data_IF_080991931050
#
_entry.id   IF_080991931050
#
_cell.length_a   1.000
_cell.length_b   1.000
_cell.length_c   1.000
_cell.angle_alpha   90.00
_cell.angle_beta   90.00
_cell.angle_gamma   90.00
#
_symmetry.space_group_name_H-M   'P 1'
#
loop_
_entity.id
_entity.type
_entity.pdbx_description
1 polymer ?
#
# COMPACT_ATOMS: atom_id res chain seq x y z
N UNK A 1 -13.45 -18.51 -2.52
CA UNK A 1 -12.26 -17.75 -3.10
C UNK A 1 -13.14 -17.42 -4.66
N UNK A 2 -13.05 -18.01 -5.47
CA UNK A 2 -12.90 -17.82 -7.03
C UNK A 2 -14.01 -16.80 -7.79
N UNK A 3 -14.80 -16.27 -6.29
CA UNK A 3 -16.10 -15.30 -7.00
C UNK A 3 -15.60 -13.99 -6.51
N UNK A 4 -15.13 -13.61 -5.44
CA UNK A 4 -15.02 -12.93 -4.47
C UNK A 4 -14.05 -11.82 -4.70
N UNK A 5 -12.53 -12.14 -5.82
CA UNK A 5 -11.72 -11.64 -5.74
C UNK A 5 -11.83 -10.85 -7.51
N UNK A 6 -12.63 -11.20 -8.31
CA UNK A 6 -13.28 -10.84 -9.37
C UNK A 6 -13.92 -9.43 -9.05
N UNK A 7 -15.17 -9.36 -7.96
CA UNK A 7 -15.70 -8.58 -7.45
C UNK A 7 -14.94 -7.19 -7.33
N UNK A 8 -13.93 -7.93 -5.84
CA UNK A 8 -13.24 -7.43 -5.26
C UNK A 8 -12.35 -5.66 -6.30
N UNK A 9 -11.74 -6.95 -7.39
CA UNK A 9 -11.26 -6.11 -8.51
C UNK A 9 -12.05 -5.51 -9.35
N UNK A 10 -13.42 -5.52 -9.33
CA UNK A 10 -14.53 -4.22 -10.06
C UNK A 10 -14.51 -3.17 -9.32
N UNK A 11 -14.96 -3.28 -7.82
CA UNK A 11 -14.86 -2.35 -6.91
C UNK A 11 -13.73 -1.68 -6.74
N UNK A 12 -12.84 -2.03 -6.95
CA UNK A 12 -11.76 -1.20 -6.89
C UNK A 12 -11.12 0.11 -8.07
N UNK A 13 -11.64 -1.03 -9.62
CA UNK A 13 -11.23 -0.62 -10.53
C UNK A 13 -12.65 0.82 -10.83
N UNK A 14 -13.67 0.55 -10.19
CA UNK A 14 -15.01 1.72 -10.26
C UNK A 14 -14.50 2.52 -8.97
N UNK A 15 -13.99 2.04 -7.60
CA UNK A 15 -13.73 3.04 -6.88
C UNK A 15 -12.12 4.61 -7.51
N UNK A 16 -11.49 3.86 -8.21
CA UNK A 16 -9.84 4.54 -8.92
C UNK A 16 -10.76 5.24 -9.76
N UNK A 17 -11.27 4.90 -10.87
CA UNK A 17 -12.07 5.58 -11.79
C UNK A 17 -12.98 6.85 -11.14
N UNK A 18 -13.44 6.88 -10.47
CA UNK A 18 -14.46 7.99 -9.63
C UNK A 18 -13.47 8.64 -8.70
N UNK A 19 -12.48 8.11 -8.25
CA UNK A 19 -11.24 9.13 -7.22
C UNK A 19 -10.61 10.08 -8.28
N UNK A 20 -10.23 9.82 -9.27
CA UNK A 20 -10.02 10.75 -10.53
C UNK A 20 -10.58 11.58 -11.04
N UNK A 21 -12.18 11.21 -11.03
CA UNK A 21 -13.14 12.55 -11.11
C UNK A 21 -13.43 13.16 -10.35
N UNK A 22 -12.72 13.50 -8.78
CA UNK A 22 -12.78 14.13 -8.25
C UNK A 22 -12.54 16.01 -8.04
N UNK A 23 -12.92 16.80 -7.63
CA UNK A 23 -12.56 17.64 -7.39
C UNK A 23 -10.67 17.95 -7.28
N UNK A 24 -9.55 18.85 -7.65
CA UNK A 24 -8.45 18.53 -7.08
C UNK A 24 -7.74 16.99 -6.80
N UNK A 25 -8.18 15.80 -7.29
CA UNK A 25 -7.93 14.86 -8.05
C UNK A 25 -6.29 14.98 -8.05
N UNK A 26 -6.03 16.07 -9.17
CA UNK A 26 -4.61 16.10 -10.09
C UNK A 26 -4.04 16.73 -9.26
N UNK A 27 -4.26 17.20 -8.16
CA UNK A 27 -3.61 17.75 -6.76
C UNK A 27 -2.42 16.56 -6.31
N UNK A 28 -3.29 15.49 -5.50
CA UNK A 28 -3.01 13.96 -5.15
C UNK A 28 -1.66 13.42 -6.03
N UNK A 29 -2.58 13.24 -7.15
CA UNK A 29 -1.77 12.52 -8.37
C UNK A 29 -0.25 13.07 -8.76
N UNK A 30 -0.11 14.68 -8.39
CA UNK A 30 1.29 15.42 -8.65
C UNK A 30 1.86 15.12 -7.75
N UNK A 31 1.24 14.48 -6.47
CA UNK A 31 2.27 14.53 -5.11
C UNK A 31 2.65 13.57 -5.42
N UNK A 32 1.75 12.54 -5.34
CA UNK A 32 2.14 10.50 -5.53
C UNK A 32 3.69 10.35 -6.30
N UNK A 33 2.91 10.74 -7.25
CA UNK A 33 4.06 10.65 -8.74
C UNK A 33 5.66 11.93 -8.97
N UNK A 34 5.46 12.66 -7.53
CA UNK A 34 6.44 13.37 -7.61
C UNK A 34 7.76 13.07 -6.52
N UNK A 35 9.21 12.79 -7.33
CA UNK A 35 9.74 12.27 -6.46
C UNK A 35 10.39 12.85 -5.73
N UNK A 36 10.83 12.39 -4.04
CA UNK A 36 12.02 12.86 -3.72
C UNK A 36 13.11 12.49 -4.07
N UNK A 37 14.02 13.08 -4.91
CA UNK A 37 15.72 12.23 -4.99
C UNK A 37 16.38 12.34 -3.48
N UNK A 38 16.48 13.22 -3.07
CA UNK A 38 17.20 12.77 -1.39
C UNK A 38 17.01 12.08 -0.77
N UNK A 39 15.62 11.30 -0.84
CA UNK A 39 15.31 9.90 -0.07
C UNK A 39 16.03 8.92 -0.33
N UNK A 40 16.42 8.66 -1.63
CA UNK A 40 16.86 7.23 -2.05
C UNK A 40 18.84 7.30 -1.52
N UNK A 41 18.91 8.38 -0.80
CA UNK A 41 20.41 8.51 -0.19
C UNK A 41 20.21 7.79 1.17
N UNK A 42 19.21 7.80 1.92
CA UNK A 42 18.34 6.91 3.13
C UNK A 42 18.34 5.22 3.32
N UNK A 43 19.15 4.94 4.18
CA UNK A 43 19.02 3.12 4.00
C UNK A 43 17.76 2.89 4.37
N UNK A 44 16.82 3.94 5.25
CA UNK A 44 15.99 3.19 6.31
C UNK A 44 14.55 3.48 4.75
N UNK A 45 14.84 4.36 3.90
CA UNK A 45 13.75 4.29 2.91
C UNK A 45 14.41 2.64 1.94
N UNK A 46 15.20 2.24 1.61
CA UNK A 46 15.29 0.87 1.56
C UNK A 46 15.02 -0.67 2.57
N UNK A 47 15.07 -0.54 3.51
CA UNK A 47 14.45 -1.35 4.37
C UNK A 47 12.89 -0.98 4.59
N UNK A 48 12.43 -0.05 4.74
CA UNK A 48 11.03 -0.03 4.23
C UNK A 48 10.27 -0.68 3.64
N UNK A 49 10.81 -0.24 2.26
CA UNK A 49 10.19 -0.61 0.71
C UNK A 49 10.90 -2.01 0.88
N UNK A 50 11.46 -2.58 1.30
CA UNK A 50 11.62 -4.20 1.13
C UNK A 50 10.82 -4.90 1.78
N UNK A 51 10.86 -4.64 3.24
CA UNK A 51 9.90 -5.04 3.92
C UNK A 51 8.51 -4.89 3.54
N UNK A 52 7.85 -3.93 2.89
CA UNK A 52 6.70 -3.47 2.64
C UNK A 52 6.40 -4.92 1.40
N UNK A 53 7.68 -4.87 0.67
CA UNK A 53 7.04 -5.98 -0.52
C UNK A 53 7.08 -7.28 0.09
N UNK A 54 8.10 -7.41 0.77
CA UNK A 54 7.97 -8.75 1.55
C UNK A 54 6.69 -9.21 2.11
N UNK A 55 6.10 -8.05 3.21
CA UNK A 55 4.60 -8.06 3.75
C UNK A 55 3.46 -7.94 3.00
N UNK A 56 3.90 -7.85 2.05
CA UNK A 56 2.63 -7.43 0.91
C UNK A 56 2.96 -8.96 0.19
N UNK A 57 3.15 -9.51 -0.32
CA UNK A 57 3.34 -10.59 -1.25
C UNK A 57 3.75 -12.24 -0.17
N UNK A 58 3.57 -12.01 1.11
CA UNK A 58 3.93 -13.10 2.06
C UNK A 58 5.49 -13.87 1.44
N UNK A 59 6.54 -13.18 1.22
CA UNK A 59 7.41 -13.33 0.75
C UNK A 59 8.14 -14.13 2.09
N UNK A 60 8.80 -15.04 2.11
CA UNK A 60 9.62 -15.77 3.59
C UNK A 60 8.41 -16.31 4.46
N UNK A 61 7.50 -16.09 4.78
CA UNK A 61 6.19 -16.86 5.33
C UNK A 61 6.29 -17.96 5.20
N UNK A 62 6.73 -18.75 4.26
CA UNK A 62 6.54 -20.20 3.71
C UNK A 62 5.05 -20.59 2.78
N UNK A 63 4.18 -19.87 2.67
CA UNK A 63 2.78 -20.08 2.23
C UNK A 63 2.90 -20.39 0.85
N UNK A 64 3.92 -19.82 -0.18
CA UNK A 64 4.09 -20.63 -1.27
C UNK A 64 4.49 -21.96 -0.94
N UNK A 65 5.19 -22.06 -0.33
CA UNK A 65 5.65 -23.62 -0.26
C UNK A 65 4.43 -24.54 0.23
N UNK A 66 3.54 -24.36 0.74
CA UNK A 66 2.77 -24.98 1.18
C UNK A 66 1.42 -24.90 -0.03
N UNK A 67 1.27 -23.70 -0.64
CA UNK A 67 0.47 -23.74 -2.09
C UNK A 67 1.01 -24.27 -3.11
N UNK A 68 2.77 -23.94 -3.15
CA UNK A 68 3.14 -25.13 -4.18
C UNK A 68 3.64 -26.38 -4.32
N UNK A 69 3.26 -27.05 -3.08
CA UNK A 69 2.92 -28.42 -2.67
C UNK A 69 1.32 -29.21 -2.96
N UNK A 70 0.27 -27.98 -2.81
CA UNK A 70 -1.02 -27.92 -3.20
C UNK A 70 -1.50 -28.36 -4.95
N UNK A 71 -0.22 -27.28 -5.55
CA UNK A 71 -0.37 -27.17 -7.49
C UNK A 71 -0.14 -28.57 -7.80
N UNK A 72 -0.77 -28.43 -9.08
CA UNK A 72 -0.53 -29.54 -10.25
C UNK A 72 0.70 -29.30 -11.15
N UNK A 73 1.11 -30.08 -11.50
CA UNK A 73 2.73 -29.83 -12.64
C UNK A 73 2.23 -29.50 -13.51
N UNK A 74 1.12 -29.31 -14.21
CA UNK A 74 0.66 -28.69 -15.28
C UNK A 74 0.38 -27.21 -14.52
N UNK A 75 0.59 -26.59 -13.62
CA UNK A 75 0.08 -25.30 -13.66
C UNK A 75 1.34 -24.02 -13.17
N UNK A 76 2.39 -24.80 -13.81
CA UNK A 76 3.86 -24.08 -13.81
C UNK A 76 3.76 -23.03 -12.45
N UNK A 77 4.32 -23.67 -11.38
CA UNK A 77 4.44 -22.48 -10.31
C UNK A 77 5.33 -21.11 -10.11
N UNK A 78 6.43 -21.43 -10.86
CA UNK A 78 6.82 -20.12 -11.12
C UNK A 78 6.18 -19.37 -12.49
N UNK A 79 5.33 -19.47 -13.12
CA UNK A 79 4.59 -18.22 -14.43
C UNK A 79 3.50 -17.88 -13.49
N UNK A 80 3.33 -18.47 -12.51
CA UNK A 80 1.70 -18.32 -11.76
C UNK A 80 2.22 -16.79 -10.72
N UNK A 81 3.63 -17.44 -10.04
CA UNK A 81 3.66 -16.31 -8.77
C UNK A 81 4.81 -15.24 -9.54
N UNK A 82 5.02 -14.81 -10.88
CA UNK A 82 5.19 -13.85 -10.98
C UNK A 82 4.18 -13.15 -11.65
N UNK A 83 3.25 -13.59 -12.24
CA UNK A 83 2.15 -12.98 -12.35
C UNK A 83 1.45 -12.52 -11.65
N UNK A 84 1.10 -12.77 -10.42
CA UNK A 84 0.53 -12.74 -9.10
C UNK A 84 1.31 -11.95 -8.24
N UNK A 85 2.85 -11.68 -8.26
CA UNK A 85 3.25 -10.80 -7.46
C UNK A 85 3.46 -9.27 -8.60
N UNK A 86 3.13 -9.38 -10.09
CA UNK A 86 3.11 -8.56 -10.59
C UNK A 86 2.10 -7.70 -10.79
N UNK A 87 0.65 -8.52 -10.84
CA UNK A 87 -0.67 -7.29 -10.68
C UNK A 87 -1.02 -7.35 -9.07
N UNK A 88 -0.49 -7.74 -7.84
CA UNK A 88 0.00 -7.16 -6.49
C UNK A 88 0.65 -5.92 -6.39
N UNK A 89 1.38 -5.69 -7.33
CA UNK A 89 2.15 -4.12 -7.21
C UNK A 89 1.54 -3.25 -7.92
N UNK A 90 0.68 -3.98 -8.78
CA UNK A 90 -0.38 -3.08 -9.93
C UNK A 90 -1.56 -2.51 -9.41
N UNK A 91 -2.02 -3.44 -8.48
CA UNK A 91 -3.13 -3.30 -7.50
C UNK A 91 -2.39 -2.10 -6.46
N UNK A 92 -1.67 -2.29 -5.74
CA UNK A 92 -1.27 -1.41 -4.48
C UNK A 92 -0.71 -0.24 -5.16
N UNK A 93 -0.55 -0.01 -6.39
CA UNK A 93 -0.44 0.89 -7.06
C UNK A 93 -1.50 2.04 -6.86
N UNK A 94 -2.29 1.19 -7.99
CA UNK A 94 -3.83 1.75 -8.48
C UNK A 94 -4.54 2.38 -6.56
N UNK A 95 -4.47 1.21 -5.40
CA UNK A 95 -5.16 1.72 -4.47
C UNK A 95 -4.31 2.92 -3.80
N UNK A 96 -2.78 3.05 -3.87
CA UNK A 96 -2.19 4.25 -3.61
C UNK A 96 -2.53 5.78 -4.33
N UNK A 97 -2.56 5.38 -5.63
CA UNK A 97 -3.08 6.85 -5.91
C UNK A 97 -5.20 7.23 -5.95
N UNK A 98 -5.62 5.93 -5.74
CA UNK A 98 -6.84 6.06 -5.09
C UNK A 98 -7.23 6.71 -4.07
N UNK A 99 -6.34 6.55 -2.98
CA UNK A 99 -6.35 6.66 -1.37
C UNK A 99 -6.06 8.38 -1.63
N UNK A 100 -4.45 9.03 -2.22
CA UNK A 100 -4.13 10.27 -2.39
C UNK A 100 -4.80 11.01 -3.13
N UNK A 101 -5.55 10.69 -4.50
CA UNK A 101 -6.67 11.62 -4.73
C UNK A 101 -7.93 11.54 -3.96
N UNK A 102 -8.13 10.73 -3.41
CA UNK A 102 -9.55 10.89 -2.38
C UNK A 102 -9.10 11.76 -1.24
N UNK A 103 -7.84 11.86 -0.71
CA UNK A 103 -7.95 12.34 0.73
C UNK A 103 -7.10 13.87 0.03
N UNK A 104 -6.48 14.27 -0.89
CA UNK A 104 -6.78 15.54 -1.42
C UNK A 104 -7.82 16.64 -1.88
N UNK A 105 -8.63 15.14 -2.82
CA UNK A 105 -9.85 15.77 -2.80
C UNK A 105 -10.92 16.43 -1.83
N UNK A 106 -10.72 15.07 -0.27
CA UNK A 106 -11.50 15.85 0.23
C UNK A 106 -11.51 16.87 1.36
N UNK A 107 -9.89 16.34 2.00
CA UNK A 107 -8.99 17.86 2.72
C UNK A 107 -9.39 19.17 2.01
N UNK A 108 -9.45 19.34 1.22
CA UNK A 108 -9.55 20.68 0.34
C UNK A 108 -11.15 20.92 0.31
N UNK A 109 -11.86 20.37 0.11
CA UNK A 109 -13.67 20.14 0.48
C UNK A 109 -13.89 20.87 2.08
N UNK A 110 -13.26 20.07 2.94
CA UNK A 110 -13.37 20.37 4.80
C UNK A 110 -12.69 21.38 5.19
N UNK A 111 -11.38 21.73 4.73
CA UNK A 111 -10.17 22.80 5.02
C UNK A 111 -10.16 23.73 3.39
N UNK A 112 -11.24 24.72 3.02
CA UNK A 112 -11.17 25.44 2.18
C UNK A 112 -9.18 26.30 2.45
N UNK A 113 -9.15 26.54 3.19
CA UNK A 113 -7.45 27.39 3.67
C UNK A 113 -6.35 26.65 3.68
N UNK A 114 -6.67 25.30 3.74
CA UNK A 114 -5.28 24.55 4.15
C UNK A 114 -4.56 24.22 2.94
N UNK A 115 -3.42 24.12 3.30
CA UNK A 115 -2.24 23.97 2.07
C UNK A 115 -2.06 22.59 1.77
N UNK A 116 -1.27 22.71 0.63
CA UNK A 116 -0.76 20.92 0.33
C UNK A 116 0.15 20.41 1.40
N UNK A 117 0.96 21.66 1.82
CA UNK A 117 2.15 20.77 3.35
C UNK A 117 1.33 20.30 4.58
N UNK A 118 -0.07 20.64 4.81
CA UNK A 118 -0.63 20.54 5.78
C UNK A 118 -1.12 18.91 6.13
N UNK A 119 -2.05 18.53 4.72
CA UNK A 119 -2.07 17.08 3.96
C UNK A 119 -1.03 16.41 3.90
N UNK A 120 0.59 16.59 4.15
CA UNK A 120 1.57 15.90 4.05
C UNK A 120 1.77 15.62 5.45
N UNK A 121 1.77 16.46 6.08
CA UNK A 121 2.31 16.42 7.39
C UNK A 121 0.74 15.47 8.39
N UNK A 122 -0.77 15.75 7.86
CA UNK A 122 -1.36 14.45 8.37
C UNK A 122 -1.04 13.15 7.69
N UNK A 123 -0.74 13.17 6.59
CA UNK A 123 -0.19 12.08 6.32
C UNK A 123 1.03 11.53 6.92
N UNK A 124 2.29 11.83 7.02
CA UNK A 124 3.19 11.96 8.07
C UNK A 124 2.75 11.43 9.26
N UNK A 125 1.64 12.15 9.65
CA UNK A 125 1.11 11.80 11.38
C UNK A 125 0.09 10.51 11.69
N UNK A 126 -0.35 9.90 10.34
CA UNK A 126 -0.60 8.65 10.30
C UNK A 126 -0.34 7.97 11.67
N UNK A 127 -1.15 7.40 13.02
CA UNK A 127 -0.91 7.23 14.11
C UNK A 127 -0.49 6.05 14.08
N UNK A 128 0.20 5.61 15.40
CA UNK A 128 1.37 4.47 15.76
C UNK A 128 1.01 3.09 14.90
N UNK A 129 1.45 2.39 13.63
CA UNK A 129 1.06 1.23 12.98
C UNK A 129 0.78 1.55 11.61
N UNK A 130 0.67 2.80 11.26
CA UNK A 130 -0.05 3.27 10.09
C UNK A 130 -1.62 3.10 10.18
N UNK A 131 -1.79 3.45 11.04
CA UNK A 131 -3.47 2.99 11.24
C UNK A 131 -4.36 4.02 11.03
N UNK A 132 -3.73 5.65 10.70
CA UNK A 132 -4.13 6.61 10.82
C UNK A 132 -5.37 6.66 9.72
N UNK A 133 -4.45 6.28 8.17
CA UNK A 133 -5.06 6.06 6.76
C UNK A 133 -6.83 5.67 6.59
N UNK A 134 -6.81 4.23 7.32
CA UNK A 134 -8.17 3.24 7.89
C UNK A 134 -9.02 4.11 8.28
N UNK A 135 -8.47 4.32 9.55
CA UNK A 135 -9.26 4.59 10.95
C UNK A 135 -9.53 6.33 11.41
N UNK A 136 -9.03 6.63 11.07
CA UNK A 136 -9.29 8.36 10.95
C UNK A 136 -9.84 9.01 9.59
N UNK A 137 -8.92 8.61 8.40
CA UNK A 137 -9.43 9.40 7.11
C UNK A 137 -10.41 8.92 6.36
N UNK A 138 -10.49 7.59 6.32
CA UNK A 138 -11.57 7.01 5.37
C UNK A 138 -12.94 7.59 6.66
N UNK A 139 -12.94 7.36 7.37
CA UNK A 139 -13.88 7.69 7.91
C UNK A 139 -14.53 9.41 7.95
N UNK A 140 -13.69 10.17 8.04
CA UNK A 140 -13.82 11.83 7.49
C UNK A 140 -13.92 11.90 6.26
N UNK A 141 -13.57 11.18 5.25
CA UNK A 141 -13.91 10.96 4.10
C UNK A 141 -15.61 10.81 3.86
N UNK A 142 -16.22 9.72 3.98
CA UNK A 142 -17.23 8.70 4.21
C UNK A 142 -18.34 10.06 4.97
N UNK A 143 -17.93 11.01 6.15
CA UNK A 143 -18.67 11.84 6.62
C UNK A 143 -19.15 13.14 5.90
N UNK A 144 -18.42 13.43 4.65
CA UNK A 144 -18.44 14.47 3.70
C UNK A 144 -19.57 13.24 2.45
N UNK A 145 -19.34 12.74 2.35
CA UNK A 145 -20.29 12.00 1.33
C UNK A 145 -21.88 11.69 1.55
N UNK A 146 -22.61 12.38 0.87
CA UNK A 146 -24.30 11.52 0.52
C UNK A 146 -24.41 10.48 0.79
N UNK A 147 -24.99 9.76 1.72
CA UNK A 147 -24.73 8.29 1.94
C UNK A 147 -23.69 7.44 2.53
N UNK A 148 -23.04 8.45 3.24
CA UNK A 148 -21.73 8.55 3.37
C UNK A 148 -21.62 7.06 4.65
N UNK A 149 -22.43 7.11 5.98
CA UNK A 149 -22.68 5.92 6.94
C UNK A 149 -22.62 4.47 6.48
N UNK A 150 -23.91 4.32 5.54
CA UNK A 150 -23.74 3.11 4.76
C UNK A 150 -22.46 3.06 4.01
N UNK A 151 -21.99 3.65 3.34
CA UNK A 151 -20.26 3.48 2.28
C UNK A 151 -19.00 3.09 3.56
N UNK A 152 -19.56 3.84 4.79
CA UNK A 152 -18.45 3.33 6.01
C UNK A 152 -18.13 1.86 6.48
N UNK A 153 -19.62 1.91 6.54
CA UNK A 153 -20.47 0.00 7.13
C UNK A 153 -19.94 -0.75 5.86
N UNK A 154 -19.95 -0.47 4.88
CA UNK A 154 -19.46 -1.45 3.67
C UNK A 154 -18.37 -1.81 3.60
N UNK A 155 -17.38 -0.15 3.54
CA UNK A 155 -15.75 -0.46 2.98
C UNK A 155 -15.52 -1.03 4.55
N UNK A 156 -15.75 -0.48 6.20
CA UNK A 156 -15.02 -1.63 7.04
C UNK A 156 -15.67 -2.62 6.93
N UNK A 157 -17.07 -3.84 6.60
CA UNK A 157 -17.25 -5.07 6.68
C UNK A 157 -16.59 -5.66 5.52
N UNK A 158 -15.79 -5.25 3.99
CA UNK A 158 -14.83 -5.50 3.17
C UNK A 158 -14.01 -5.96 4.00
N UNK A 159 -13.32 -4.68 4.49
CA UNK A 159 -11.93 -5.01 5.41
C UNK A 159 -11.45 -6.40 6.32
N UNK A 160 -13.09 -6.16 6.74
CA UNK A 160 -13.29 -7.54 7.68
C UNK A 160 -12.99 -8.83 7.24
N UNK A 161 -14.05 -8.76 5.56
CA UNK A 161 -13.93 -10.23 5.13
C UNK A 161 -12.74 -10.32 4.18
N UNK A 162 -11.90 -9.22 4.17
CA UNK A 162 -10.37 -9.70 3.04
C UNK A 162 -9.60 -9.93 4.11
N UNK A 163 -9.52 -9.55 5.78
CA UNK A 163 -8.89 -10.05 6.46
C UNK A 163 -9.21 -11.42 6.94
N UNK A 164 -10.36 -11.86 6.97
CA UNK A 164 -10.45 -13.43 7.43
C UNK A 164 -10.23 -13.99 6.11
N UNK A 165 -10.12 -14.04 4.88
CA UNK A 165 -9.52 -14.23 4.06
C UNK A 165 -7.80 -14.58 3.65
N UNK A 166 -7.43 -14.00 4.03
CA UNK A 166 -5.89 -13.89 4.11
C UNK A 166 -5.62 -14.78 5.67
N UNK A 167 -6.33 -14.55 6.49
CA UNK A 167 -6.03 -15.29 7.52
C UNK A 167 -6.29 -16.74 7.32
N UNK A 168 -7.08 -17.04 6.74
CA UNK A 168 -7.48 -18.63 6.28
C UNK A 168 -5.85 -19.48 5.73
N UNK A 169 -5.87 -18.51 4.51
CA UNK A 169 -4.19 -18.93 3.96
C UNK A 169 -3.01 -19.05 5.17
N UNK A 170 -3.04 -18.16 6.16
CA UNK A 170 -1.85 -17.85 7.18
C UNK A 170 -1.87 -19.19 7.85
N UNK A 171 -3.07 -19.36 8.04
CA UNK A 171 -3.45 -20.41 9.52
C UNK A 171 -3.31 -21.69 8.61
N UNK A 172 -3.70 -22.03 7.59
CA UNK A 172 -3.05 -23.50 6.76
C UNK A 172 -1.56 -23.48 6.58
N UNK A 173 -1.08 -22.93 6.32
CA UNK A 173 0.70 -22.48 6.43
C UNK A 173 1.16 -22.88 7.49
N UNK A 174 0.70 -22.62 8.80
CA UNK A 174 1.15 -22.78 10.22
C UNK A 174 0.68 -24.30 10.71
N UNK A 175 -0.91 -24.45 10.38
CA UNK A 175 -1.36 -25.71 10.27
C UNK A 175 -0.53 -27.16 9.37
N UNK A 176 0.01 -26.51 8.03
CA UNK A 176 0.67 -27.91 7.38
C UNK A 176 2.04 -27.96 8.10
N UNK A 177 2.71 -26.68 8.69
CA UNK A 177 4.36 -27.23 9.27
C UNK A 177 3.67 -28.29 10.66
N UNK A 178 3.19 -28.23 11.25
CA UNK A 178 2.62 -29.29 12.42
C UNK A 178 2.15 -30.40 12.01
N UNK A 179 1.41 -30.79 10.61
CA UNK A 179 1.21 -31.54 10.04
C UNK A 179 2.39 -32.49 9.77
N UNK A 180 3.15 -31.86 9.15
CA UNK A 180 4.25 -32.68 8.30
C UNK A 180 5.56 -33.21 9.27
N UNK A 181 5.42 -32.74 10.69
CA UNK A 181 5.60 -33.41 11.69
C UNK A 181 5.17 -34.76 12.87
N UNK A 182 4.12 -34.54 11.89
CA UNK A 182 3.24 -35.69 12.35
C UNK A 182 1.81 -35.73 12.79
N UNK A 183 1.38 -34.05 13.59
CA UNK A 183 0.21 -34.06 14.50
C UNK A 183 -0.49 -33.81 13.95
N UNK A 184 -1.68 -35.00 14.12
CA UNK A 184 -3.17 -34.94 13.75
C UNK A 184 -3.90 -33.79 12.82
N UNK A 185 -4.29 -33.77 11.47
CA UNK A 185 -4.67 -32.10 11.28
C UNK A 185 -5.77 -31.11 12.41
N UNK A 186 -7.03 -32.53 12.74
CA UNK A 186 -7.76 -31.78 13.80
C UNK A 186 -7.08 -30.78 15.10
N UNK A 187 -6.18 -31.45 15.41
CA UNK A 187 -5.26 -30.96 17.03
C UNK A 187 -4.57 -30.00 16.12
N UNK A 188 -4.06 -30.02 15.56
CA UNK A 188 -2.98 -28.43 14.59
C UNK A 188 -3.65 -27.37 14.54
N UNK A 189 -5.12 -27.52 14.17
CA UNK A 189 -6.11 -26.29 13.34
C UNK A 189 -6.42 -25.93 15.15
N UNK A 190 -6.48 -26.67 16.32
CA UNK A 190 -7.26 -26.17 17.21
C UNK A 190 -6.10 -25.58 17.92
N UNK A 191 -4.89 -26.15 18.21
CA UNK A 191 -3.36 -26.04 18.80
C UNK A 191 -2.95 -24.49 18.06
N UNK A 192 -3.01 -24.19 16.89
CA UNK A 192 -2.59 -22.70 16.19
C UNK A 192 -3.77 -22.09 16.49
N UNK A 193 -5.20 -21.98 16.52
CA UNK A 193 -5.66 -20.86 16.29
C UNK A 193 -5.92 -20.82 18.38
N UNK A 194 -5.84 -21.67 18.39
CA UNK A 194 -5.55 -20.97 20.08
C UNK A 194 -4.05 -20.35 20.16
N UNK A 195 -2.93 -20.58 19.72
CA UNK A 195 -1.83 -20.23 20.24
C UNK A 195 -2.30 -18.98 19.50
N UNK A 196 -2.54 -18.38 18.62
CA UNK A 196 -2.61 -17.72 17.86
C UNK A 196 -3.49 -16.34 18.44
N UNK A 197 -4.76 -16.82 18.93
CA UNK A 197 -5.53 -15.81 19.96
C UNK A 197 -4.94 -15.73 21.02
N UNK A 198 -4.45 -16.44 21.63
CA UNK A 198 -3.45 -15.52 23.08
C UNK A 198 -2.53 -15.06 23.03
N UNK A 199 -1.72 -15.46 21.71
CA UNK A 199 -0.57 -14.62 21.09
C UNK A 199 -1.37 -13.23 20.55
N UNK A 200 -2.12 -13.26 20.07
CA UNK A 200 -2.71 -11.69 19.72
C UNK A 200 -3.79 -10.99 20.33
N UNK A 201 -4.16 -11.39 21.95
CA UNK A 201 -4.81 -10.77 22.73
C UNK A 201 -3.79 -9.31 24.05
N UNK A 202 -2.60 -9.78 24.09
CA UNK A 202 -1.52 -8.55 24.29
C UNK A 202 -1.41 -7.01 23.33
N UNK A 203 -1.29 -7.90 21.73
CA UNK A 203 -1.63 -6.95 20.75
C UNK A 203 -3.08 -6.01 20.68
N UNK A 204 -4.25 -6.63 21.32
CA UNK A 204 -5.48 -6.01 21.12
C UNK A 204 -5.87 -4.95 22.31
N UNK A 205 -4.69 -5.35 23.35
CA UNK A 205 -5.05 -5.08 24.70
C UNK A 205 -3.91 -3.40 24.65
N UNK A 206 -2.95 -3.53 23.90
CA UNK A 206 -2.11 -2.26 24.31
C UNK A 206 -1.43 -2.01 22.63
N UNK A 207 -1.45 -0.78 22.19
CA UNK A 207 -0.96 -0.83 20.53
C UNK A 207 0.50 -0.40 20.67
N UNK A 208 1.59 -0.33 21.86
CA UNK A 208 2.84 -0.59 22.18
C UNK A 208 3.22 -1.50 21.52
N UNK A 209 2.54 -2.72 22.13
CA UNK A 209 2.45 -4.00 21.98
C UNK A 209 2.47 -4.60 20.06
N UNK A 210 1.45 -4.34 19.84
CA UNK A 210 1.42 -4.26 18.12
C UNK A 210 2.14 -3.80 17.37
N UNK A 211 2.75 -2.46 17.64
CA UNK A 211 3.80 -1.65 17.13
C UNK A 211 4.98 -2.42 17.44
N UNK A 212 5.26 -2.98 18.15
CA UNK A 212 6.58 -3.72 18.69
C UNK A 212 6.73 -5.22 17.89
N UNK A 213 5.68 -5.75 17.97
CA UNK A 213 5.53 -6.73 17.18
C UNK A 213 5.88 -6.69 15.64
N UNK A 214 4.76 -5.73 15.07
CA UNK A 214 4.53 -5.10 14.12
C UNK A 214 6.63 -4.59 13.70
N UNK A 215 7.16 -4.15 13.98
CA UNK A 215 8.93 -3.72 13.88
C UNK A 215 9.70 -5.21 14.06
N UNK A 216 9.28 -5.69 15.15
CA UNK A 216 9.72 -7.54 15.00
C UNK A 216 10.07 -8.37 13.89
N UNK A 217 8.63 -8.70 13.87
CA UNK A 217 8.45 -9.26 12.23
C UNK A 217 8.72 -8.42 10.92
N UNK A 218 8.68 -7.69 10.85
CA UNK A 218 9.68 -6.65 9.79
C UNK A 218 11.07 -7.28 9.54
N UNK A 219 11.77 -6.81 10.26
CA UNK A 219 12.97 -7.28 10.71
C UNK A 219 13.69 -8.90 10.24
N UNK A 220 12.73 -9.65 11.20
CA UNK A 220 12.92 -11.48 11.21
C UNK A 220 12.40 -11.87 9.54
N UNK A 221 11.60 -11.33 9.18
CA UNK A 221 10.97 -11.60 7.61
C UNK A 221 12.25 -11.05 7.03
N UNK A 222 12.61 -10.21 6.93
CA UNK A 222 14.09 -9.83 6.16
C UNK A 222 15.33 -10.83 6.22
N UNK A 223 15.67 -11.06 7.21
CA UNK A 223 16.12 -12.36 8.07
C UNK A 223 16.21 -14.14 7.53
N UNK A 224 14.64 -13.79 7.31
CA UNK A 224 14.02 -15.26 7.33
C UNK A 224 14.84 -15.35 5.61
N UNK A 225 14.18 -14.56 4.86
CA UNK A 225 14.16 -14.94 3.06
C UNK A 225 15.68 -14.37 3.01
N UNK A 226 16.57 -13.74 3.68
CA UNK A 226 17.73 -14.05 3.43
C UNK A 226 18.63 -15.13 3.84
N UNK A 227 18.23 -16.36 4.57
CA UNK A 227 18.86 -17.24 5.12
C UNK A 227 17.98 -18.53 4.20
N UNK A 228 16.85 -18.01 3.78
CA UNK A 228 16.47 -19.18 2.61
C UNK A 228 17.38 -18.95 1.39
N UNK A 229 17.40 -17.51 1.29
CA UNK A 229 18.53 -17.27 -0.06
C UNK A 229 19.52 -18.03 0.05
N UNK A 230 20.24 -18.15 1.54
CA UNK A 230 21.54 -18.58 1.18
C UNK A 230 21.44 -20.09 1.33
N UNK A 231 20.51 -21.02 2.07
CA UNK A 231 20.16 -22.12 2.24
C UNK A 231 19.89 -22.21 0.52
N UNK A 232 19.18 -21.80 -0.57
CA UNK A 232 18.66 -22.28 -1.78
C UNK A 232 20.13 -22.02 -2.99
N UNK A 233 20.88 -21.22 -2.28
CA UNK A 233 22.14 -20.97 -2.98
C UNK A 233 23.23 -22.31 -2.96
N UNK A 234 23.22 -22.14 -1.46
CA UNK A 234 24.04 -23.65 -0.85
C UNK A 234 23.64 -25.31 -1.85
N UNK A 235 22.43 -25.53 -1.78
CA UNK A 235 22.25 -26.58 -2.02
C UNK A 235 22.09 -26.53 -3.36
N UNK A 236 21.78 -24.89 -4.19
CA UNK A 236 22.06 -25.37 -5.88
C UNK A 236 23.84 -25.94 -6.05
N UNK A 237 24.41 -25.18 -5.44
CA UNK A 237 25.56 -25.79 -5.37
C UNK A 237 25.76 -27.20 -5.13
N UNK A 238 25.70 -27.92 -4.06
CA UNK A 238 26.02 -28.84 -3.72
C UNK A 238 24.98 -30.10 -5.09
N UNK A 239 24.02 -29.62 -5.16
CA UNK A 239 22.80 -30.16 -5.88
C UNK A 239 23.38 -30.07 -7.63
N UNK A 240 24.36 -29.62 -8.12
CA UNK A 240 24.94 -29.13 -9.44
C UNK A 240 25.30 -30.25 -10.04
N UNK A 241 24.75 -31.05 -11.16
CA UNK A 241 25.73 -32.25 -11.71
C UNK A 241 26.85 -31.49 -12.44
N UNK A 242 26.87 -30.09 -12.44
CA UNK A 242 27.73 -29.35 -13.25
C UNK A 242 28.43 -28.50 -12.85
N UNK A 243 29.51 -28.10 -12.85
CA UNK A 243 30.65 -26.77 -12.09
C UNK A 243 28.92 -25.49 -12.18
N UNK A 244 29.09 -25.18 -10.81
CA UNK A 244 28.00 -24.16 -10.37
C UNK A 244 28.53 -22.51 -10.80
N UNK A 245 29.82 -22.65 -11.20
CA UNK A 245 30.62 -21.52 -11.68
C UNK A 245 30.37 -21.19 -12.94
N UNK A 246 30.50 -22.34 -14.14
CA UNK A 246 29.94 -21.99 -15.20
C UNK A 246 28.97 -21.23 -15.86
N UNK A 247 28.65 -20.23 -15.51
CA UNK A 247 27.13 -19.17 -16.18
C UNK A 247 27.51 -19.76 -17.32
N UNK A 248 26.68 -20.28 -18.00
CA UNK A 248 26.01 -20.50 -19.33
C UNK A 248 25.96 -18.72 -20.04
N UNK A 249 26.25 -18.12 -21.25
CA UNK A 249 26.16 -17.53 -21.88
C UNK A 249 24.45 -16.85 -21.91
N UNK A 250 23.36 -17.66 -22.30
CA UNK A 250 22.30 -17.85 -21.63
C UNK A 250 21.80 -16.96 -20.45
N UNK A 251 21.93 -17.70 -19.69
CA UNK A 251 21.85 -17.48 -17.50
C UNK A 251 22.25 -16.10 -17.33
N UNK A 252 23.44 -15.75 -18.05
CA UNK A 252 23.70 -14.03 -17.29
C UNK A 252 23.14 -13.20 -18.75
N UNK A 253 22.61 -13.71 -19.55
CA UNK A 253 22.02 -12.55 -20.73
C UNK A 253 20.91 -12.72 -20.21
N UNK A 254 20.25 -13.73 -19.67
CA UNK A 254 19.15 -13.75 -19.34
C UNK A 254 18.37 -12.80 -18.07
N UNK A 255 19.33 -12.58 -17.21
CA UNK A 255 19.35 -11.79 -15.99
C UNK A 255 19.77 -10.66 -16.41
N UNK A 256 20.66 -10.06 -16.99
CA UNK A 256 20.85 -8.86 -18.06
C UNK A 256 19.76 -8.43 -18.56
N UNK A 257 19.35 -8.91 -19.42
CA UNK A 257 17.92 -8.87 -20.25
C UNK A 257 16.54 -8.37 -19.17
N UNK A 258 16.82 -9.51 -18.45
CA UNK A 258 15.43 -8.96 -17.19
C UNK A 258 15.33 -7.42 -16.70
N UNK A 259 16.55 -7.46 -16.25
CA UNK A 259 17.05 -6.27 -15.40
C UNK A 259 16.74 -5.01 -15.93
N UNK A 260 17.76 -5.46 -17.25
CA UNK A 260 17.55 -4.08 -18.38
C UNK A 260 16.42 -4.19 -18.77
N UNK A 261 15.58 -4.82 -19.15
CA UNK A 261 14.03 -4.72 -19.97
C UNK A 261 12.93 -3.66 -18.63
N UNK A 262 13.25 -4.08 -17.38
CA UNK A 262 12.36 -4.02 -16.19
C UNK A 262 12.71 -2.08 -15.92
N UNK A 263 14.25 -2.07 -16.31
CA UNK A 263 14.86 -0.93 -16.14
C UNK A 263 14.51 -0.01 -17.37
N UNK A 264 14.58 -0.44 -18.37
CA UNK A 264 13.73 0.44 -19.62
C UNK A 264 12.40 0.68 -19.35
N UNK A 265 11.62 -0.53 -18.68
CA UNK A 265 9.87 -0.30 -18.84
C UNK A 265 9.74 0.92 -17.92
N UNK A 266 10.50 0.79 -16.55
CA UNK A 266 10.60 1.57 -15.84
C UNK A 266 10.72 3.14 -15.97
N UNK A 267 11.77 3.27 -16.66
CA UNK A 267 12.34 4.75 -17.61
C UNK A 267 11.52 5.35 -18.43
N UNK A 268 10.82 4.33 -19.38
CA UNK A 268 10.26 4.61 -20.28
C UNK A 268 8.25 4.95 -19.69
N UNK A 269 8.23 4.65 -18.78
CA UNK A 269 7.10 4.95 -17.85
C UNK A 269 7.27 5.75 -17.27
N UNK A 270 8.18 6.29 -16.92
CA UNK A 270 8.72 7.79 -16.21
C UNK A 270 8.56 8.69 -17.23
N UNK A 271 9.09 8.15 -18.32
CA UNK A 271 9.56 9.31 -19.07
C UNK A 271 8.34 9.91 -19.82
N UNK A 272 7.43 9.03 -20.16
CA UNK A 272 6.15 9.13 -20.57
C UNK A 272 5.56 10.12 -19.61
N UNK A 273 5.20 9.54 -18.36
CA UNK A 273 4.57 10.54 -17.41
C UNK A 273 4.86 11.81 -17.30
N UNK A 274 6.20 11.86 -16.89
CA UNK A 274 6.99 13.47 -17.31
C UNK A 274 6.34 14.19 -18.81
N UNK A 275 6.68 13.60 -19.63
CA UNK A 275 6.25 14.21 -20.94
C UNK A 275 5.08 14.63 -21.35
N UNK A 276 4.01 13.99 -20.96
CA UNK A 276 2.97 13.57 -21.07
C UNK A 276 1.91 14.54 -20.10
N UNK A 277 2.70 15.11 -18.94
CA UNK A 277 2.32 15.76 -17.58
C UNK A 277 1.13 17.10 -17.88
N UNK A 278 2.30 17.87 -18.93
CA UNK A 278 1.35 19.34 -19.27
C UNK A 278 0.71 18.51 -20.11
N UNK A 279 0.19 17.26 -20.80
CA UNK A 279 -0.57 17.69 -22.00
C UNK A 279 -2.23 16.83 -21.20
N UNK A 280 -2.14 15.76 -20.00
CA UNK A 280 -2.83 15.90 -19.36
C UNK A 280 -3.19 16.77 -19.06
N UNK A 281 -2.68 17.08 -17.95
CA UNK A 281 -3.26 18.82 -17.55
C UNK A 281 -4.14 19.24 -18.37
N UNK A 282 -3.78 19.69 -19.95
CA UNK A 282 -5.01 19.79 -20.99
C UNK A 282 -6.06 19.14 -21.31
N UNK A 283 -6.54 17.90 -20.87
CA UNK A 283 -7.06 17.02 -21.69
C UNK A 283 -8.23 16.62 -20.30
N UNK A 284 -7.93 17.13 -18.64
CA UNK A 284 -7.93 17.01 -17.57
C UNK A 284 -9.03 18.22 -17.22
N UNK A 285 -8.38 19.32 -17.69
CA UNK A 285 -8.84 20.94 -17.34
C UNK A 285 -10.38 20.88 -18.56
N UNK A 286 -10.62 20.03 -19.63
CA UNK A 286 -11.41 20.41 -20.42
C UNK A 286 -12.59 19.33 -19.41
N UNK A 287 -12.38 18.52 -18.95
CA UNK A 287 -13.30 17.26 -17.75
C UNK A 287 -13.28 18.61 -16.90
N UNK A 288 -12.54 19.14 -16.04
CA UNK A 288 -12.58 20.03 -15.45
C UNK A 288 -13.69 21.78 -15.02
N UNK A 289 -13.28 22.01 -16.84
CA UNK A 289 -13.81 22.99 -16.87
C UNK A 289 -15.51 22.98 -17.17
N UNK A 290 -16.13 21.71 -17.73
CA UNK A 290 -17.10 21.21 -17.52
C UNK A 290 -18.27 20.82 -16.42
N UNK A 291 -16.66 21.09 -14.78
CA UNK A 291 -17.46 21.18 -13.95
C UNK A 291 -17.68 22.31 -13.21
N UNK A 292 -16.82 23.62 -14.16
CA UNK A 292 -17.28 25.04 -13.02
C UNK A 292 -18.18 25.65 -13.63
N UNK A 293 -19.33 24.93 -14.27
CA UNK A 293 -20.46 25.56 -14.76
C UNK A 293 -21.76 25.46 -13.52
N UNK A 294 -21.38 25.17 -12.32
CA UNK A 294 -22.27 25.91 -11.23
C UNK A 294 -21.97 27.11 -10.78
N UNK A 295 -23.09 27.76 -10.50
CA UNK A 295 -22.53 29.04 -10.40
C UNK A 295 -22.20 29.82 -9.17
N UNK A 296 -21.24 30.15 -9.30
CA UNK A 296 -20.91 31.02 -8.04
C UNK A 296 -21.84 31.83 -7.17
N UNK A 297 -21.26 31.17 -6.17
CA UNK A 297 -22.25 32.47 -4.95
C UNK A 297 -21.95 33.77 -4.81
N UNK A 298 -22.17 34.47 -4.24
CA UNK A 298 -21.90 35.73 -4.66
C UNK A 298 -21.24 36.49 -3.35
N UNK A 299 -20.00 35.75 -3.07
CA UNK A 299 -19.86 36.50 -1.94
C UNK A 299 -17.89 36.36 -2.80
N UNK A 300 -17.61 37.95 -3.06
CA UNK A 300 -16.48 38.57 -3.37
C UNK A 300 -15.16 37.77 -2.58
N UNK A 301 -14.35 37.03 -3.35
CA UNK A 301 -12.47 37.37 -2.74
C UNK A 301 -11.71 37.58 -4.15
N UNK A 302 -11.39 38.91 -4.09
CA UNK A 302 -10.60 39.30 -5.18
C UNK A 302 -9.38 38.60 -5.14
N UNK A 303 -9.12 37.86 -6.07
CA UNK A 303 -7.49 37.52 -6.44
C UNK A 303 -6.51 38.39 -6.77
N UNK A 304 -5.31 38.99 -5.81
CA UNK A 304 -4.65 39.75 -6.03
C UNK A 304 -3.33 39.06 -6.81
N UNK A 305 -3.27 39.10 -7.47
CA UNK A 305 -2.19 38.43 -8.68
C UNK A 305 -1.01 39.68 -8.51
N UNK A 306 0.50 38.46 -7.92
CA UNK A 306 1.53 39.40 -8.27
C UNK A 306 1.85 39.71 -6.44
N UNK A 307 3.12 39.20 -6.04
CA UNK A 307 3.81 39.14 -5.51
C UNK A 307 4.97 38.19 -4.85
N UNK A 308 5.89 38.54 -5.86
CA UNK A 308 6.98 37.51 -6.16
C UNK A 308 8.60 37.85 -5.16
N UNK A 309 8.11 37.61 -3.73
CA UNK A 309 9.22 37.71 -2.48
C UNK A 309 8.59 37.82 -1.58
N UNK A 310 8.93 36.73 -0.85
CA UNK A 310 8.84 36.52 0.59
C UNK A 310 8.93 35.17 1.05
N UNK A 311 10.61 34.70 1.11
CA UNK A 311 11.36 33.51 1.65
C UNK A 311 11.19 34.61 3.03
N UNK A 312 10.59 33.84 3.64
CA UNK A 312 10.92 33.86 5.37
C UNK A 312 10.95 32.33 6.31
N UNK A 313 11.90 32.44 6.67
CA UNK A 313 12.33 31.43 7.66
C UNK A 313 11.72 31.81 9.27
N UNK A 314 11.23 31.05 9.90
CA UNK A 314 11.16 31.22 11.45
C UNK A 314 10.55 29.58 11.48
N UNK A 315 12.53 28.62 12.31
CA UNK A 315 12.42 28.66 13.22
C UNK A 315 11.78 28.09 14.64
N UNK A 316 11.50 27.02 15.30
CA UNK A 316 11.76 26.47 16.17
C UNK A 316 10.99 27.64 17.79
N UNK A 317 9.88 27.93 17.91
CA UNK A 317 9.33 27.39 18.67
C UNK A 317 8.08 26.64 19.21
N UNK A 318 7.86 25.72 20.03
CA UNK A 318 7.04 25.20 20.99
C UNK A 318 6.34 26.35 21.67
N UNK A 319 4.98 26.43 21.24
CA UNK A 319 4.14 26.97 22.39
C UNK A 319 2.52 26.92 21.77
N UNK A 320 2.40 25.92 22.74
CA UNK A 320 1.11 25.59 23.28
C UNK A 320 -0.15 25.81 22.13
N UNK A 321 -1.01 24.96 21.40
CA UNK A 321 -2.01 25.75 21.33
C UNK A 321 -3.26 24.46 21.64
N UNK A 322 -4.08 24.72 22.26
CA UNK A 322 -4.92 24.37 22.56
C UNK A 322 -5.98 23.52 21.62
N UNK A 323 -6.15 22.27 22.16
CA UNK A 323 -6.50 20.90 21.21
C UNK A 323 -8.20 21.76 21.34
N UNK A 324 -9.13 21.75 20.11
CA UNK A 324 -10.31 22.34 19.84
C UNK A 324 -11.20 20.95 20.87
N UNK A 325 -12.04 21.64 21.59
CA UNK A 325 -13.12 20.76 22.59
C UNK A 325 -14.68 20.58 21.80
N UNK A 326 -14.86 19.40 21.29
CA UNK A 326 -16.01 18.69 20.82
C UNK A 326 -17.07 18.63 21.70
N UNK A 327 -17.25 18.84 22.86
CA UNK A 327 -18.45 18.93 23.99
C UNK A 327 -19.80 19.69 23.26
N UNK A 328 -19.58 20.30 22.32
CA UNK A 328 -20.88 21.22 22.38
C UNK A 328 -21.27 21.07 20.46
N UNK A 329 -22.01 20.36 20.39
CA UNK A 329 -22.63 20.10 18.76
C UNK A 329 -24.11 19.19 19.28
N UNK A 330 -25.02 20.59 19.94
CA UNK A 330 -26.17 19.79 20.48
C UNK A 330 -27.03 19.94 19.58
N UNK A 331 -28.01 19.11 18.78
CA UNK A 331 -29.17 18.71 18.10
C UNK A 331 -28.76 18.65 16.71
#
# INVERSE_FOLDING_TARGET
>A
MTAMTPLHLLLLLTAFIWALTLNNAGVGLGFFFTPDWGLLGSPTLWIEALSQVAWDTGAAFGIFLVLGASMTRKTGPVKNVVWTTAINGLISLIVGVTVFCTVFATYTKVNPDGTEADVVNLLRTNGPANTGLTFIWLPILFSTMTGGRVMASLFFLAVVIATFSNYITLMNTSVQAMVDWGVKRSVAVVVIATLTFLLGVPSAVNIHVLVNQVMFCRYVLLLNGLALLVWWVVHTIQSADSPWYQLGNQSLMTAILEWFVIGMVLLVLNLLFVRYRARMSGCWSSLIAKQEDIPACPCGYRHDKGDSDNLIAVTDQAGERPVPDYSTINH
#
